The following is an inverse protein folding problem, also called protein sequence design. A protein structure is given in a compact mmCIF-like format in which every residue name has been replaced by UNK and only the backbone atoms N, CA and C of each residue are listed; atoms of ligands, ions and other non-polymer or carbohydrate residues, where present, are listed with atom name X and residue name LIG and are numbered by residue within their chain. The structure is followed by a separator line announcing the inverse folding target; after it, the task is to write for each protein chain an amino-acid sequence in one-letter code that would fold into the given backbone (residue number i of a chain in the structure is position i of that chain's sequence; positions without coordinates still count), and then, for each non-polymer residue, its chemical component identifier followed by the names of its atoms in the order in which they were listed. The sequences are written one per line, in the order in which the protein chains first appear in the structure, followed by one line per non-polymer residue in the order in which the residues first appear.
data_IF_363814369409
#
_entry.id   IF_363814369409
#
_cell.length_a   1.000
_cell.length_b   1.000
_cell.length_c   1.000
_cell.angle_alpha   90.00
_cell.angle_beta   90.00
_cell.angle_gamma   90.00
#
_symmetry.space_group_name_H-M   'P 1'
#
loop_
_entity.id
_entity.type
_entity.pdbx_description
1 polymer ?
#
# COMPACT_ATOMS: atom_id res chain seq x y z
N UNK A 1 -1.46 -0.49 69.20
CA UNK A 1 -1.36 -1.13 67.60
C UNK A 1 -2.50 -0.45 67.42
N UNK A 2 -1.99 0.42 66.65
CA UNK A 2 -3.38 1.21 65.95
C UNK A 2 -3.00 1.17 64.30
N UNK A 3 -4.56 0.85 63.48
CA UNK A 3 -4.20 0.45 61.82
C UNK A 3 -4.08 1.08 61.21
N UNK A 4 -3.90 1.06 60.11
CA UNK A 4 -4.16 1.44 58.50
C UNK A 4 -3.63 2.60 57.87
N UNK A 5 -2.37 2.73 57.11
CA UNK A 5 -2.68 3.58 55.67
C UNK A 5 -2.51 2.90 54.37
N UNK A 6 -3.57 2.78 53.46
CA UNK A 6 -2.99 1.95 52.37
C UNK A 6 -2.05 3.19 51.78
N UNK A 7 -1.48 3.00 50.38
CA UNK A 7 -1.30 3.95 49.89
C UNK A 7 -1.29 3.27 48.24
N UNK A 8 -1.69 3.43 47.34
CA UNK A 8 -2.45 2.55 45.96
C UNK A 8 -0.68 2.65 45.33
N UNK A 9 -0.51 1.72 44.60
CA UNK A 9 0.54 1.60 43.37
C UNK A 9 -0.13 3.01 42.59
N UNK A 10 -0.11 3.66 42.39
CA UNK A 10 -0.53 4.54 41.14
C UNK A 10 0.24 4.74 40.09
N UNK A 11 0.58 3.89 39.41
CA UNK A 11 2.07 3.92 38.34
C UNK A 11 1.06 5.06 37.11
N UNK A 12 1.69 5.93 37.48
CA UNK A 12 1.15 7.43 36.49
C UNK A 12 1.20 6.45 35.14
N UNK A 13 0.24 6.01 34.11
CA UNK A 13 -0.03 5.86 33.32
C UNK A 13 0.08 7.18 32.07
N UNK A 14 1.09 8.03 31.36
CA UNK A 14 0.73 8.87 31.16
C UNK A 14 -0.16 8.33 30.04
N UNK A 15 -1.18 8.84 29.24
CA UNK A 15 -2.22 8.29 28.02
C UNK A 15 -1.03 8.66 27.07
N UNK A 16 -0.76 8.29 26.22
CA UNK A 16 -0.03 7.99 25.16
C UNK A 16 -0.51 7.67 23.70
N UNK A 17 -1.26 8.60 22.84
CA UNK A 17 -2.47 8.00 21.54
C UNK A 17 -1.51 7.21 20.77
N UNK A 18 -2.46 6.03 20.42
CA UNK A 18 -1.46 4.55 19.67
C UNK A 18 -0.87 3.64 20.68
N UNK A 19 -0.87 3.54 22.08
CA UNK A 19 -0.55 2.12 22.67
C UNK A 19 -1.91 1.87 23.66
N UNK A 20 -2.28 0.83 22.86
CA UNK A 20 -3.71 -0.13 23.48
C UNK A 20 -3.31 -0.89 24.80
N UNK A 21 -3.91 -0.56 25.78
CA UNK A 21 -3.14 -1.22 27.11
C UNK A 21 -3.66 -3.04 27.42
N UNK A 22 -3.81 -3.43 25.62
CA UNK A 22 -4.65 -5.03 25.74
C UNK A 22 -3.18 -5.43 25.40
N UNK A 23 -3.25 -6.61 26.56
CA UNK A 23 -1.86 -7.82 25.81
C UNK A 23 -1.75 -8.02 24.51
N UNK A 24 -0.71 -8.34 23.83
CA UNK A 24 -0.68 -8.79 22.17
C UNK A 24 -0.76 -10.38 22.44
N UNK A 25 -1.98 -11.00 22.47
CA UNK A 25 -2.61 -12.34 22.62
C UNK A 25 -1.52 -13.16 21.13
N UNK A 26 -1.01 -12.78 20.23
CA UNK A 26 -0.15 -13.45 19.17
C UNK A 26 0.11 -15.21 19.12
N UNK A 27 -1.50 -15.58 18.50
CA UNK A 27 -1.08 -17.00 18.05
C UNK A 27 -0.38 -17.43 17.24
N UNK A 28 0.58 -18.38 17.69
CA UNK A 28 1.85 -18.89 16.90
C UNK A 28 1.41 -20.33 15.99
N UNK A 29 1.07 -19.60 14.70
CA UNK A 29 0.97 -20.17 13.85
C UNK A 29 2.26 -20.56 13.07
N UNK A 30 2.93 -22.19 13.27
CA UNK A 30 3.91 -22.01 12.64
C UNK A 30 3.51 -22.29 11.29
N UNK A 31 4.69 -21.44 10.36
CA UNK A 31 4.58 -21.52 8.84
C UNK A 31 5.86 -22.40 8.39
N UNK A 32 5.87 -23.58 7.74
CA UNK A 32 6.45 -24.29 7.12
C UNK A 32 7.05 -23.64 6.10
N UNK A 33 8.31 -22.96 5.90
CA UNK A 33 8.61 -22.76 4.51
C UNK A 33 9.62 -24.08 3.74
N UNK A 34 9.44 -23.95 2.42
CA UNK A 34 10.35 -24.38 1.63
C UNK A 34 11.29 -23.56 1.30
N UNK A 35 12.76 -23.69 1.75
CA UNK A 35 13.74 -22.90 1.18
C UNK A 35 14.20 -23.29 -1.05
N UNK A 36 14.16 -22.35 -1.31
CA UNK A 36 13.87 -22.25 -2.93
C UNK A 36 15.58 -21.71 -3.24
N UNK A 37 16.59 -21.71 -3.50
CA UNK A 37 17.59 -21.11 -4.48
C UNK A 37 17.97 -20.16 -4.70
N UNK A 38 18.85 -19.08 -4.90
CA UNK A 38 19.08 -17.93 -5.72
C UNK A 38 19.98 -18.36 -6.57
N UNK A 39 19.23 -18.14 -7.73
CA UNK A 39 19.99 -17.87 -9.08
C UNK A 39 19.30 -16.14 -9.69
N UNK A 40 20.65 -15.26 -9.41
CA UNK A 40 20.51 -14.33 -10.08
C UNK A 40 20.94 -14.37 -11.58
N UNK A 41 19.66 -13.58 -12.28
CA UNK A 41 19.56 -13.07 -13.66
C UNK A 41 19.40 -12.08 -14.27
N UNK A 42 20.56 -11.19 -15.23
CA UNK A 42 20.61 -9.97 -15.25
C UNK A 42 19.16 -9.34 -16.66
N UNK A 43 18.95 -8.16 -16.17
CA UNK A 43 18.86 -7.46 -17.35
C UNK A 43 18.30 -7.96 -18.95
N UNK A 44 17.18 -7.79 -19.44
CA UNK A 44 16.49 -6.82 -20.54
C UNK A 44 15.44 -6.03 -20.70
N UNK A 45 15.13 -4.85 -20.59
CA UNK A 45 13.78 -4.27 -21.55
C UNK A 45 13.46 -4.41 -22.87
N UNK A 46 12.33 -5.45 -23.08
CA UNK A 46 11.80 -5.22 -24.07
C UNK A 46 10.85 -4.21 -24.32
N UNK A 47 11.19 -3.35 -25.29
CA UNK A 47 9.86 -2.33 -25.68
C UNK A 47 8.99 -2.89 -26.46
N UNK A 48 8.00 -3.07 -25.90
CA UNK A 48 6.73 -3.21 -26.93
C UNK A 48 6.66 -2.05 -28.33
N UNK A 49 6.63 -2.57 -29.17
CA UNK A 49 6.47 -1.64 -30.66
C UNK A 49 5.17 -1.94 -30.94
N UNK A 50 4.01 -0.59 -30.69
CA UNK A 50 2.63 -0.45 -31.00
C UNK A 50 2.69 -0.61 -32.46
N UNK A 51 2.21 -1.32 -33.49
CA UNK A 51 2.06 -1.32 -34.98
C UNK A 51 0.29 -0.60 -34.87
N UNK A 52 1.05 0.65 -35.81
CA UNK A 52 -0.57 1.23 -35.77
C UNK A 52 -1.30 0.78 -37.27
N UNK A 53 -2.43 0.03 -37.01
CA UNK A 53 -3.09 -0.43 -37.98
C UNK A 53 -4.16 0.80 -38.68
N UNK A 54 -3.95 1.33 -40.06
CA UNK A 54 -5.18 2.07 -40.26
C UNK A 54 -5.58 1.15 -41.54
N UNK A 55 -6.94 1.66 -42.06
CA UNK A 55 -7.55 1.38 -43.18
C UNK A 55 -8.52 0.08 -43.73
N UNK A 56 -9.68 1.12 -43.69
CA UNK A 56 -11.04 0.86 -45.50
C UNK A 56 -11.49 -0.56 -44.92
N UNK A 57 -12.82 -0.96 -45.39
CA UNK A 57 -13.15 -1.13 -46.20
C UNK A 57 -14.42 -2.13 -45.96
N UNK A 58 -16.16 -1.47 -46.68
CA UNK A 58 -17.13 -1.91 -46.56
C UNK A 58 -17.31 -3.29 -47.77
N UNK A 59 -18.03 -4.45 -46.97
CA UNK A 59 -18.12 -5.75 -47.90
C UNK A 59 -19.29 -6.36 -47.86
N UNK A 60 -20.27 -6.15 -47.85
CA UNK A 60 -21.68 -6.90 -47.87
C UNK A 60 -21.45 -8.61 -48.42
N UNK A 61 -21.17 -9.51 -48.03
CA UNK A 61 -21.96 -10.86 -48.84
C UNK A 61 -21.60 -12.02 -47.61
N UNK A 62 -23.03 -12.72 -48.04
CA UNK A 62 -23.02 -14.09 -47.66
C UNK A 62 -22.46 -14.78 -47.57
N UNK A 63 -22.02 -15.63 -46.55
CA UNK A 63 -21.58 -17.53 -46.85
C UNK A 63 -21.38 -17.47 -45.08
N UNK A 64 -21.84 -19.05 -45.25
CA UNK A 64 -21.84 -19.80 -43.99
C UNK A 64 -20.63 -21.07 -43.72
N UNK A 65 -20.06 -20.94 -42.83
CA UNK A 65 -19.43 -22.22 -42.19
C UNK A 65 -18.26 -22.72 -42.61
N UNK A 66 -17.31 -22.70 -41.80
CA UNK A 66 -15.93 -23.08 -41.35
C UNK A 66 -15.06 -24.14 -42.59
N UNK A 67 -14.43 -23.24 -42.79
CA UNK A 67 -13.16 -23.62 -43.53
C UNK A 67 -11.92 -22.66 -43.24
N UNK A 68 -10.92 -23.51 -42.95
CA UNK A 68 -9.04 -22.83 -42.98
C UNK A 68 -9.25 -21.46 -42.27
N UNK A 69 -7.58 -21.55 -41.55
CA UNK A 69 -7.51 -20.33 -40.22
C UNK A 69 -8.01 -20.31 -38.87
N UNK A 70 -7.19 -20.40 -38.19
CA UNK A 70 -7.18 -20.38 -36.64
C UNK A 70 -7.90 -18.46 -36.17
N UNK A 71 -8.94 -18.85 -36.56
CA UNK A 71 -9.83 -17.65 -36.09
C UNK A 71 -9.96 -17.48 -34.61
N UNK A 72 -9.04 -16.70 -33.92
CA UNK A 72 -8.99 -15.97 -32.26
C UNK A 72 -10.15 -16.12 -31.94
N UNK A 73 -11.14 -16.95 -30.87
CA UNK A 73 -12.19 -16.61 -30.41
C UNK A 73 -12.72 -14.80 -30.40
N UNK A 74 -13.36 -14.31 -30.62
CA UNK A 74 -13.39 -12.74 -30.54
C UNK A 74 -14.25 -12.30 -29.47
N UNK A 75 -13.94 -11.40 -28.91
CA UNK A 75 -15.20 -10.82 -27.84
C UNK A 75 -16.62 -10.81 -28.28
N UNK A 76 -16.48 -10.89 -29.28
CA UNK A 76 -17.96 -10.66 -30.43
C UNK A 76 -18.77 -11.96 -30.58
N UNK A 77 -17.85 -12.78 -30.19
CA UNK A 77 -18.45 -14.26 -30.24
C UNK A 77 -18.91 -14.55 -28.46
N UNK A 78 -18.38 -14.22 -27.72
CA UNK A 78 -19.21 -14.11 -26.52
C UNK A 78 -20.74 -14.40 -26.49
N UNK A 79 -21.52 -14.89 -25.70
CA UNK A 79 -22.94 -15.02 -25.58
C UNK A 79 -23.33 -13.85 -25.06
N UNK A 80 -24.63 -13.23 -24.63
CA UNK A 80 -25.34 -11.98 -24.30
C UNK A 80 -25.26 -12.43 -22.46
N UNK A 81 -25.16 -13.45 -22.31
CA UNK A 81 -25.15 -13.79 -20.70
C UNK A 81 -23.48 -13.52 -19.85
N UNK A 82 -22.43 -13.68 -20.83
CA UNK A 82 -21.45 -13.78 -20.48
C UNK A 82 -20.93 -12.16 -20.97
N UNK A 83 -21.02 -11.80 -21.98
CA UNK A 83 -20.85 -10.39 -22.22
C UNK A 83 -21.71 -9.60 -21.01
N UNK A 84 -22.49 -9.68 -20.07
CA UNK A 84 -23.24 -8.90 -18.88
C UNK A 84 -22.24 -9.21 -18.07
N UNK A 85 -22.26 -10.63 -17.38
CA UNK A 85 -21.03 -10.52 -16.59
C UNK A 85 -19.77 -10.10 -16.48
N UNK A 86 -18.92 -9.97 -17.85
CA UNK A 86 -18.04 -9.24 -17.96
C UNK A 86 -18.30 -7.81 -17.30
N UNK A 87 -19.23 -7.08 -18.12
CA UNK A 87 -19.65 -5.54 -17.88
C UNK A 87 -19.34 -5.43 -16.58
N UNK A 88 -20.70 -6.41 -15.64
CA UNK A 88 -20.53 -5.94 -14.41
C UNK A 88 -19.30 -6.12 -13.63
N UNK A 89 -18.38 -7.17 -13.96
CA UNK A 89 -17.44 -7.40 -13.29
C UNK A 89 -16.47 -6.05 -13.47
N UNK A 90 -16.21 -5.47 -14.78
CA UNK A 90 -15.33 -4.13 -15.30
C UNK A 90 -16.25 -3.36 -13.91
N UNK A 91 -17.08 -2.88 -14.10
CA UNK A 91 -18.33 -1.66 -13.48
C UNK A 91 -17.73 -1.96 -11.70
N UNK A 92 -17.53 -2.99 -11.47
CA UNK A 92 -17.06 -3.21 -10.10
C UNK A 92 -15.72 -3.06 -9.42
N UNK A 93 -14.90 -3.42 -10.96
CA UNK A 93 -13.21 -3.00 -10.74
C UNK A 93 -13.08 -1.98 -10.80
N UNK A 94 -13.87 -0.94 -11.52
CA UNK A 94 -13.66 0.61 -11.70
C UNK A 94 -14.21 1.07 -10.34
N UNK A 95 -15.59 1.26 -9.92
CA UNK A 95 -15.61 1.65 -8.74
C UNK A 95 -14.64 0.76 -7.37
N UNK A 96 -14.75 0.21 -7.10
CA UNK A 96 -13.63 -0.87 -6.03
C UNK A 96 -12.07 -0.13 -6.21
N UNK A 97 -11.65 0.30 -7.19
CA UNK A 97 -10.47 0.93 -7.73
C UNK A 97 -10.48 2.18 -7.15
N UNK A 98 -11.63 3.40 -7.82
CA UNK A 98 -11.12 4.62 -7.01
C UNK A 98 -11.97 4.35 -5.77
N UNK A 99 -12.90 3.95 -4.93
CA UNK A 99 -12.71 4.03 -3.88
C UNK A 99 -11.46 3.17 -2.99
N UNK A 100 -10.88 2.51 -3.15
CA UNK A 100 -8.80 2.30 -3.06
C UNK A 100 -8.63 3.67 -3.34
N UNK A 101 -8.70 4.18 -4.22
CA UNK A 101 -7.47 5.48 -4.37
C UNK A 101 -7.83 6.60 -3.76
N UNK A 102 -8.96 6.56 -3.21
CA UNK A 102 -9.27 8.04 -2.28
C UNK A 102 -8.89 7.45 -1.17
N UNK A 103 -8.87 6.42 -0.31
CA UNK A 103 -8.16 5.92 0.85
C UNK A 103 -6.68 5.90 1.04
N UNK A 104 -6.42 5.38 -0.48
CA UNK A 104 -4.59 5.41 -0.38
C UNK A 104 -4.04 6.64 -0.53
N UNK A 105 -4.94 8.06 -1.25
CA UNK A 105 -4.33 9.44 -0.97
C UNK A 105 -4.88 9.75 0.43
N UNK A 106 -5.72 9.45 1.24
CA UNK A 106 -5.88 9.99 2.41
C UNK A 106 -4.63 9.53 3.75
N UNK A 107 -4.61 8.48 2.99
CA UNK A 107 -3.28 7.62 4.28
C UNK A 107 -2.39 8.57 3.84
N UNK A 108 -1.99 8.22 2.63
CA UNK A 108 -0.27 8.84 2.09
C UNK A 108 -0.56 10.17 2.92
N UNK A 109 -1.36 11.30 2.54
CA UNK A 109 -1.79 12.58 3.62
C UNK A 109 -1.05 12.50 4.66
N UNK A 110 -1.88 11.91 5.36
CA UNK A 110 -1.53 11.58 6.54
C UNK A 110 -0.30 11.10 7.01
N UNK A 111 0.40 10.20 6.17
CA UNK A 111 1.96 9.59 6.22
C UNK A 111 2.73 11.12 6.12
N UNK A 112 2.37 11.58 4.91
CA UNK A 112 3.61 13.02 4.74
C UNK A 112 3.02 14.13 5.96
N UNK A 113 2.04 13.97 6.68
CA UNK A 113 2.00 15.17 7.58
C UNK A 113 2.93 14.66 9.03
N UNK A 114 2.72 13.67 9.36
CA UNK A 114 3.43 12.71 9.85
C UNK A 114 4.95 13.22 10.10
N UNK A 115 5.41 12.82 8.71
CA UNK A 115 6.95 12.55 8.87
C UNK A 115 7.18 13.94 8.72
N UNK A 116 6.54 14.97 8.10
CA UNK A 116 6.99 16.66 8.16
C UNK A 116 6.81 16.78 9.58
N UNK A 117 6.24 16.63 10.80
CA UNK A 117 6.06 16.99 12.12
C UNK A 117 7.06 15.91 12.73
N UNK A 118 7.73 14.77 12.35
CA UNK A 118 9.17 14.11 12.94
C UNK A 118 10.13 15.24 12.24
N UNK A 119 10.25 15.47 11.40
CA UNK A 119 11.93 16.16 10.71
C UNK A 119 11.81 17.85 11.52
N UNK A 120 10.28 18.52 11.92
CA UNK A 120 10.10 19.61 12.51
C UNK A 120 10.75 19.14 13.95
N UNK A 121 10.12 18.67 14.24
CA UNK A 121 10.91 17.76 16.04
C UNK A 121 12.18 17.75 16.33
N UNK A 122 12.99 16.72 15.20
CA UNK A 122 13.94 16.43 14.89
C UNK A 122 15.00 17.91 14.71
N UNK A 123 14.18 19.08 13.90
CA UNK A 123 15.17 19.96 14.45
C UNK A 123 15.28 20.75 14.89
N UNK A 124 14.05 21.07 15.64
CA UNK A 124 13.91 21.84 17.30
C UNK A 124 14.61 21.11 18.26
N UNK A 125 14.69 19.77 18.19
CA UNK A 125 15.81 18.81 18.88
C UNK A 125 17.31 19.10 18.93
N UNK A 126 17.85 19.67 17.68
CA UNK A 126 19.26 19.61 17.46
C UNK A 126 19.87 21.13 17.78
N UNK A 127 18.04 22.05 17.80
CA UNK A 127 18.74 22.94 18.10
C UNK A 127 18.84 23.33 19.62
N UNK A 128 18.33 22.65 20.10
CA UNK A 128 18.44 22.46 22.10
C UNK A 128 19.41 22.06 22.35
N UNK A 129 19.70 20.84 21.92
CA UNK A 129 21.22 20.05 22.41
C UNK A 129 22.24 21.00 21.75
N UNK A 130 22.44 21.97 20.78
CA UNK A 130 23.18 22.63 20.80
C UNK A 130 23.61 23.46 21.48
N UNK A 131 22.25 24.64 21.52
CA UNK A 131 22.30 25.63 22.68
C UNK A 131 22.74 24.90 24.34
N UNK A 132 22.34 23.83 24.60
CA UNK A 132 23.07 22.72 25.69
C UNK A 132 24.38 23.06 25.81
N UNK A 133 24.95 22.37 24.49
CA UNK A 133 26.24 22.33 24.31
C UNK A 133 27.26 23.41 24.35
N UNK A 134 26.84 25.03 23.57
CA UNK A 134 27.41 26.03 24.05
C UNK A 134 27.23 26.18 25.46
N UNK A 135 25.85 26.13 26.13
CA UNK A 135 26.04 26.47 27.46
C UNK A 135 27.07 25.82 28.43
N UNK A 136 27.18 24.98 28.22
CA UNK A 136 28.14 23.91 28.98
C UNK A 136 29.36 24.18 28.57
N UNK A 137 29.93 24.00 27.36
CA UNK A 137 31.38 24.99 27.22
C UNK A 137 31.57 26.02 27.51
N UNK A 138 30.45 27.45 27.53
CA UNK A 138 30.92 28.22 28.39
C UNK A 138 31.31 28.02 29.41
N UNK A 139 30.17 27.13 30.46
CA UNK A 139 30.16 27.14 32.05
C UNK A 139 32.05 26.05 31.95
N UNK A 140 32.29 25.59 31.37
CA UNK A 140 33.52 24.46 31.40
C UNK A 140 34.79 26.09 31.14
N UNK A 141 34.33 27.33 30.76
CA UNK A 141 35.78 28.46 30.32
C UNK A 141 35.57 29.15 31.58
N UNK A 142 34.89 29.15 32.34
CA UNK A 142 34.77 29.89 33.84
C UNK A 142 34.33 29.02 35.54
#
# INVERSE_FOLDING_TARGET
MSSCLGSDEEQSVVYVPGISTEGNIRSRHKLISPKANVKTSRVTAASISMESLKGAGDSVNKQNFHKGGMKSASLKDLCLEDKRRIANLIKELARISEEKEVTEERLKAEQESFEKKIRQLEEQNELIVKEREDILFESSLF
#
